data_IF_391976188628
#
_entry.id   IF_391976188628
#
_cell.length_a   1.000
_cell.length_b   1.000
_cell.length_c   1.000
_cell.angle_alpha   90.00
_cell.angle_beta   90.00
_cell.angle_gamma   90.00
#
_symmetry.space_group_name_H-M   'P 1'
#
loop_
_entity.id
_entity.type
_entity.pdbx_description
1 polymer ?
#
# COMPACT_ATOMS: atom_id res chain seq x y z
N UNK A 1 12.02 -2.24 23.13
CA UNK A 1 13.12 -2.60 22.04
C UNK A 1 14.37 -2.86 22.89
N UNK A 2 14.70 -1.97 24.32
CA UNK A 2 16.10 -2.17 24.42
C UNK A 2 16.10 -3.50 24.95
N UNK A 3 15.59 -4.43 25.47
CA UNK A 3 16.06 -5.91 25.93
C UNK A 3 16.38 -6.01 24.57
N UNK A 4 15.80 -6.39 23.71
CA UNK A 4 15.96 -7.14 22.36
C UNK A 4 17.45 -6.31 21.97
N UNK A 5 17.17 -5.27 21.56
CA UNK A 5 18.61 -4.86 21.59
C UNK A 5 19.83 -5.25 21.88
N UNK A 6 19.69 -5.32 23.36
CA UNK A 6 20.94 -5.75 24.43
C UNK A 6 21.12 -7.38 24.02
N UNK A 7 19.91 -8.10 23.86
CA UNK A 7 20.53 -9.76 23.75
C UNK A 7 21.18 -10.29 22.53
N UNK A 8 20.52 -8.97 21.34
CA UNK A 8 21.26 -9.31 20.18
C UNK A 8 22.70 -8.60 20.16
N UNK A 9 22.97 -7.55 21.10
CA UNK A 9 24.22 -7.12 20.80
C UNK A 9 25.30 -8.09 21.88
N UNK A 10 24.63 -9.05 22.86
CA UNK A 10 25.73 -9.74 23.63
C UNK A 10 25.48 -10.80 23.18
N UNK A 11 24.89 -11.58 22.23
CA UNK A 11 24.94 -12.35 21.77
C UNK A 11 23.95 -13.50 22.82
N UNK A 12 22.83 -13.14 23.49
CA UNK A 12 22.42 -13.65 24.23
C UNK A 12 21.72 -15.21 23.73
N UNK A 13 21.99 -16.30 23.30
CA UNK A 13 21.41 -17.00 22.05
C UNK A 13 20.10 -17.27 22.55
N UNK A 14 19.83 -17.78 23.97
CA UNK A 14 19.20 -18.26 24.29
C UNK A 14 17.88 -17.63 24.42
N UNK A 15 17.87 -16.34 24.73
CA UNK A 15 17.24 -15.30 24.80
C UNK A 15 16.78 -14.40 23.47
N UNK A 16 17.57 -14.67 21.87
CA UNK A 16 16.99 -14.07 20.81
C UNK A 16 15.49 -14.74 20.01
N UNK A 17 15.23 -15.83 19.92
CA UNK A 17 14.41 -16.33 19.56
C UNK A 17 13.10 -15.87 20.11
N UNK A 18 12.52 -15.89 21.82
CA UNK A 18 12.29 -15.13 22.60
C UNK A 18 11.90 -13.78 22.03
N UNK A 19 13.07 -13.03 21.88
CA UNK A 19 12.79 -11.66 21.93
C UNK A 19 12.13 -11.36 20.54
N UNK A 20 12.65 -11.93 19.51
CA UNK A 20 11.98 -12.11 18.33
C UNK A 20 10.58 -12.01 18.21
N UNK A 21 10.45 -13.26 18.63
CA UNK A 21 9.04 -13.47 18.58
C UNK A 21 7.89 -12.62 19.62
N UNK A 22 8.53 -11.80 20.31
CA UNK A 22 7.79 -10.83 20.70
C UNK A 22 7.52 -9.89 20.72
N UNK A 23 9.13 -9.31 19.57
CA UNK A 23 8.84 -8.06 18.76
C UNK A 23 7.57 -8.38 17.57
N UNK A 24 7.44 -9.96 17.12
CA UNK A 24 6.65 -10.05 16.05
C UNK A 24 4.88 -9.23 16.88
N UNK A 25 4.92 -9.35 18.12
CA UNK A 25 3.34 -8.93 18.67
C UNK A 25 3.48 -7.39 18.62
N UNK A 26 4.75 -6.70 18.46
CA UNK A 26 4.75 -5.64 18.63
C UNK A 26 4.74 -4.75 17.13
N UNK A 27 4.45 -5.61 15.91
CA UNK A 27 4.90 -4.58 14.47
C UNK A 27 3.34 -3.84 14.25
N UNK A 28 2.34 -3.66 14.30
CA UNK A 28 1.02 -3.07 14.47
C UNK A 28 1.28 -1.63 14.90
N UNK A 29 2.39 -1.41 16.04
CA UNK A 29 2.80 0.22 16.56
C UNK A 29 3.70 0.45 16.27
N UNK A 30 5.18 -0.48 16.47
CA UNK A 30 6.24 -0.44 15.98
C UNK A 30 6.85 -0.90 14.68
N UNK A 31 6.02 -0.89 13.58
CA UNK A 31 6.71 -1.57 12.85
C UNK A 31 8.20 -1.09 11.93
N UNK A 32 8.44 0.22 12.19
CA UNK A 32 9.75 1.11 11.32
C UNK A 32 10.69 1.24 12.42
N UNK A 33 10.37 0.87 13.49
CA UNK A 33 11.58 0.61 14.59
C UNK A 33 11.94 -0.67 15.00
N UNK A 34 11.30 -1.86 14.43
CA UNK A 34 11.43 -2.98 14.49
C UNK A 34 12.42 -3.21 13.23
N UNK A 35 11.72 -2.64 12.14
CA UNK A 35 12.62 -2.77 10.66
C UNK A 35 13.54 -2.43 10.83
N UNK A 36 14.56 -1.14 11.59
CA UNK A 36 15.86 -0.91 12.05
C UNK A 36 16.42 -1.55 12.56
N UNK A 37 15.59 -2.02 13.15
CA UNK A 37 16.11 -3.31 14.69
C UNK A 37 16.90 -4.80 13.75
N UNK A 38 15.72 -5.11 13.01
CA UNK A 38 15.79 -6.18 12.45
C UNK A 38 17.16 -6.22 10.99
N UNK A 39 17.20 -5.06 10.63
CA UNK A 39 18.64 -4.99 9.46
C UNK A 39 19.64 -4.80 10.23
N UNK A 40 19.43 -4.21 11.60
CA UNK A 40 20.50 -3.64 12.26
C UNK A 40 21.32 -5.12 12.88
N UNK A 41 20.55 -6.63 13.05
CA UNK A 41 20.84 -7.59 13.28
C UNK A 41 20.93 -8.55 12.71
N UNK A 42 20.24 -8.29 11.19
CA UNK A 42 20.88 -9.56 10.26
C UNK A 42 19.52 -10.43 10.42
N UNK A 43 18.01 -10.03 10.52
CA UNK A 43 17.59 -10.97 11.15
C UNK A 43 16.25 -11.00 10.16
N UNK A 44 16.65 -11.22 8.95
CA UNK A 44 15.31 -11.33 7.88
C UNK A 44 14.27 -11.87 7.91
N UNK A 45 13.87 -12.88 8.58
CA UNK A 45 12.89 -13.04 8.95
C UNK A 45 11.98 -12.41 9.45
N UNK A 46 12.38 -11.31 10.37
CA UNK A 46 11.59 -10.51 11.02
C UNK A 46 11.61 -8.88 10.17
N UNK A 47 12.59 -8.81 9.15
CA UNK A 47 12.67 -8.11 8.62
C UNK A 47 11.22 -8.15 7.54
N UNK A 48 10.92 -8.94 7.10
CA UNK A 48 10.48 -9.95 5.71
C UNK A 48 8.58 -9.54 6.73
N UNK A 49 8.40 -9.59 7.57
CA UNK A 49 7.13 -9.42 8.42
C UNK A 49 6.95 -7.96 8.87
N UNK A 50 7.90 -7.32 9.23
CA UNK A 50 7.60 -6.00 9.55
C UNK A 50 7.65 -5.08 8.75
N UNK A 51 8.46 -5.11 7.14
CA UNK A 51 8.01 -4.57 5.77
C UNK A 51 6.37 -4.64 5.50
N UNK A 52 5.69 -5.79 5.89
CA UNK A 52 4.35 -5.80 5.62
C UNK A 52 3.56 -4.98 6.45
N UNK A 53 3.82 -4.53 7.45
CA UNK A 53 3.02 -3.26 7.83
C UNK A 53 3.16 -1.78 7.51
N UNK A 54 4.16 -1.86 7.07
CA UNK A 54 4.61 -0.10 6.70
C UNK A 54 3.76 0.36 5.13
N UNK A 55 3.31 1.23 5.12
CA UNK A 55 2.75 1.39 4.21
C UNK A 55 3.27 2.31 2.29
N UNK A 56 2.72 2.30 1.80
CA UNK A 56 3.03 3.12 0.13
C UNK A 56 3.86 4.02 0.59
N UNK A 57 3.39 5.38 1.94
CA UNK A 57 4.11 6.75 1.93
C UNK A 57 5.44 6.40 2.38
N UNK A 58 6.78 7.24 1.90
CA UNK A 58 7.47 7.46 2.85
C UNK A 58 7.19 8.50 3.64
N UNK A 59 6.85 7.88 4.79
CA UNK A 59 7.09 8.81 6.11
C UNK A 59 8.21 9.76 6.13
N UNK A 60 8.50 10.54 6.43
CA UNK A 60 10.21 11.45 6.68
C UNK A 60 10.09 10.32 8.38
N UNK A 61 9.12 10.45 9.37
CA UNK A 61 9.24 10.22 10.48
C UNK A 61 9.60 8.46 10.71
N UNK A 62 9.60 7.70 9.51
CA UNK A 62 10.13 6.18 9.32
C UNK A 62 11.45 6.73 8.79
N UNK A 63 11.55 7.24 7.85
CA UNK A 63 13.20 7.25 7.65
C UNK A 63 13.91 7.83 8.69
N UNK A 64 13.87 8.55 9.56
CA UNK A 64 14.49 8.72 10.88
C UNK A 64 14.65 7.70 11.50
N UNK A 65 13.85 6.62 11.69
CA UNK A 65 14.33 5.55 12.37
C UNK A 65 15.29 4.11 11.82
N UNK A 66 15.30 4.51 10.52
CA UNK A 66 16.34 3.49 9.83
C UNK A 66 17.47 4.19 10.15
N UNK A 67 18.48 3.11 10.06
CA UNK A 67 19.71 2.73 9.66
C UNK A 67 20.40 3.85 8.47
N UNK A 68 21.09 4.75 8.35
CA UNK A 68 21.40 5.59 7.25
C UNK A 68 21.41 4.79 6.11
N UNK A 69 21.98 3.37 6.46
CA UNK A 69 22.37 2.54 4.75
C UNK A 69 21.24 2.16 4.61
N UNK A 70 20.03 1.93 4.96
CA UNK A 70 18.72 1.45 4.54
C UNK A 70 17.62 2.61 4.30
N UNK A 71 18.30 3.83 4.27
CA UNK A 71 17.30 4.60 3.78
C UNK A 71 17.42 4.74 1.91
N UNK A 72 18.67 3.98 1.47
CA UNK A 72 18.65 3.98 -0.18
C UNK A 72 17.50 2.69 -0.12
N UNK A 73 18.17 2.10 -0.06
CA UNK A 73 17.36 0.55 -0.32
C UNK A 73 15.84 0.55 0.10
N UNK A 74 15.27 1.39 1.07
CA UNK A 74 13.86 1.94 1.07
C UNK A 74 13.73 2.43 0.00
N UNK A 75 13.95 3.60 -0.41
CA UNK A 75 13.55 4.76 -1.09
C UNK A 75 13.46 3.78 -2.47
N UNK A 76 14.55 3.15 -2.73
CA UNK A 76 14.14 2.08 -4.42
C UNK A 76 13.15 0.72 -4.27
N UNK A 77 13.02 0.62 -3.15
CA UNK A 77 11.88 -0.54 -2.70
C UNK A 77 10.54 0.07 -2.60
N UNK A 78 10.64 1.47 -2.08
CA UNK A 78 9.46 2.26 -2.15
C UNK A 78 9.03 2.24 -3.43
N UNK A 79 9.98 2.97 -4.15
CA UNK A 79 9.73 3.49 -5.81
C UNK A 79 9.03 1.80 -6.46
N UNK A 80 9.49 1.00 -6.30
CA UNK A 80 9.43 -0.45 -7.16
C UNK A 80 8.18 -0.58 -6.58
N UNK A 81 7.52 -0.49 -5.61
CA UNK A 81 6.40 -1.21 -5.15
C UNK A 81 5.55 -0.27 -5.85
N UNK A 82 5.76 0.72 -5.46
CA UNK A 82 4.35 1.90 -6.47
C UNK A 82 4.18 1.99 -7.36
N UNK A 83 5.38 1.46 -8.40
CA UNK A 83 5.31 1.55 -10.07
C UNK A 83 4.34 -0.25 -10.30
N UNK A 84 4.88 -0.99 -9.43
CA UNK A 84 4.36 -2.22 -9.48
C UNK A 84 2.61 -2.32 -9.01
N UNK A 85 2.29 -1.50 -8.27
CA UNK A 85 1.17 -1.06 -7.59
C UNK A 85 -0.07 -0.23 -8.28
N UNK A 86 0.43 1.46 -8.77
CA UNK A 86 -0.06 2.08 -8.91
C UNK A 86 0.23 1.99 -10.55
N UNK A 87 1.11 1.93 -10.88
CA UNK A 87 1.56 1.89 -12.78
C UNK A 87 0.53 1.32 -13.31
N UNK A 88 0.58 -0.07 -13.40
CA UNK A 88 -0.87 -0.75 -14.38
C UNK A 88 -2.36 -0.88 -13.68
N UNK A 89 -2.36 0.33 -12.63
CA UNK A 89 -3.86 0.56 -12.07
C UNK A 89 -4.07 1.94 -13.14
N UNK A 90 -3.26 3.05 -12.99
CA UNK A 90 -2.69 4.29 -13.72
C UNK A 90 -2.98 3.89 -14.99
N UNK A 91 -2.24 2.87 -15.81
CA UNK A 91 -2.34 2.19 -17.26
C UNK A 91 -3.95 1.58 -17.58
N UNK A 92 -4.30 1.12 -16.89
CA UNK A 92 -5.57 0.32 -16.99
C UNK A 92 -6.48 1.49 -17.05
N UNK A 93 -6.30 2.90 -16.04
CA UNK A 93 -7.79 3.79 -16.76
C UNK A 93 -7.16 4.36 -17.57
N UNK A 94 -6.61 4.76 -18.11
CA UNK A 94 -5.43 6.03 -19.07
C UNK A 94 -6.12 4.98 -20.49
N UNK A 95 -5.96 3.60 -20.85
CA UNK A 95 -6.37 2.51 -21.89
C UNK A 95 -7.68 2.84 -22.46
N UNK A 96 -8.71 3.06 -21.11
CA UNK A 96 -9.91 3.21 -21.84
C UNK A 96 -10.33 4.47 -22.46
N UNK A 97 -10.87 3.97 -23.51
CA UNK A 97 -12.00 5.46 -24.13
C UNK A 97 -12.44 6.09 -23.33
N UNK A 98 -12.05 7.41 -23.79
CA UNK A 98 -12.63 8.53 -22.87
C UNK A 98 -14.16 8.94 -23.65
N UNK A 99 -14.86 8.71 -22.36
CA UNK A 99 -16.61 8.57 -23.11
C UNK A 99 -16.91 9.38 -22.34
N UNK A 100 -17.28 10.90 -22.91
CA UNK A 100 -17.91 11.99 -22.31
C UNK A 100 -19.32 12.02 -21.77
N UNK A 101 -20.25 10.61 -22.11
CA UNK A 101 -21.33 10.42 -21.27
C UNK A 101 -21.25 9.89 -19.82
N UNK A 102 -22.52 9.28 -19.59
CA UNK A 102 -22.61 8.97 -18.06
C UNK A 102 -22.35 7.27 -18.24
N UNK A 103 -22.57 6.40 -16.74
CA UNK A 103 -21.99 5.25 -16.89
C UNK A 103 -23.25 4.55 -17.58
N UNK A 104 -24.92 4.94 -17.52
CA UNK A 104 -25.55 4.51 -18.01
C UNK A 104 -25.44 4.17 -19.59
N UNK A 105 -24.83 4.76 -19.92
CA UNK A 105 -24.27 4.89 -21.82
C UNK A 105 -22.80 4.57 -21.90
N UNK A 106 -22.35 3.96 -21.01
CA UNK A 106 -20.98 2.99 -21.06
C UNK A 106 -21.30 1.65 -21.18
N UNK A 107 -20.82 0.68 -22.34
CA UNK A 107 -20.66 -0.39 -22.80
C UNK A 107 -20.66 -1.21 -21.05
N UNK A 108 -21.54 -2.31 -20.98
CA UNK A 108 -21.64 -3.20 -20.16
C UNK A 108 -21.41 -4.68 -20.45
N UNK A 109 -20.25 -4.62 -20.18
CA UNK A 109 -19.75 -6.29 -20.30
C UNK A 109 -18.73 -6.68 -19.60
N UNK A 110 -17.25 -7.70 -19.71
CA UNK A 110 -16.08 -7.88 -19.72
C UNK A 110 -15.32 -7.19 -19.65
N UNK A 111 -15.69 -5.89 -20.76
CA UNK A 111 -14.10 -4.65 -20.49
C UNK A 111 -15.28 -3.27 -21.26
N UNK A 112 -15.39 -2.52 -19.97
CA UNK A 112 -16.39 -1.32 -20.44
C UNK A 112 -15.59 -0.17 -19.94
N UNK A 113 -15.28 0.78 -20.49
CA UNK A 113 -14.95 1.98 -20.52
C UNK A 113 -15.46 2.55 -19.45
N UNK A 114 -14.86 4.25 -18.92
CA UNK A 114 -14.86 4.77 -18.16
C UNK A 114 -15.03 6.01 -17.94
N UNK A 115 -16.39 6.30 -17.74
CA UNK A 115 -17.22 7.52 -17.88
C UNK A 115 -16.50 9.00 -17.54
N UNK A 116 -16.54 10.28 -17.85
CA UNK A 116 -15.54 11.07 -17.05
C UNK A 116 -15.31 11.18 -15.69
N UNK A 117 -16.86 11.31 -14.96
CA UNK A 117 -16.59 11.36 -13.58
C UNK A 117 -15.99 10.08 -12.99
N UNK A 118 -16.35 8.68 -13.47
CA UNK A 118 -15.79 8.10 -12.63
C UNK A 118 -13.92 7.57 -12.95
N UNK A 119 -13.21 8.08 -14.11
CA UNK A 119 -12.24 8.38 -14.41
C UNK A 119 -11.36 9.50 -12.83
N UNK A 120 -11.98 10.63 -12.85
CA UNK A 120 -12.01 11.38 -12.08
C UNK A 120 -12.01 10.80 -10.35
N UNK A 121 -12.67 10.26 -9.98
CA UNK A 121 -12.84 9.75 -8.32
C UNK A 121 -11.90 8.63 -8.96
N UNK A 122 -11.56 7.85 -9.53
CA UNK A 122 -10.42 6.10 -9.44
C UNK A 122 -9.13 6.94 -9.38
N UNK A 123 -9.18 8.01 -9.94
CA UNK A 123 -7.37 8.62 -10.36
C UNK A 123 -7.37 9.08 -8.90
N UNK A 124 -8.05 10.05 -8.54
CA UNK A 124 -8.57 10.75 -7.11
C UNK A 124 -8.34 9.67 -5.87
N UNK A 125 -9.40 8.63 -6.28
CA UNK A 125 -8.96 7.49 -5.27
C UNK A 125 -7.76 6.80 -5.04
N UNK A 126 -6.91 6.75 -6.35
CA UNK A 126 -6.04 6.16 -6.15
C UNK A 126 -4.50 6.94 -5.90
N UNK A 127 -5.17 8.21 -5.63
CA UNK A 127 -4.32 9.50 -5.26
C UNK A 127 -3.94 9.38 -3.59
N UNK A 128 -4.84 9.40 -3.20
CA UNK A 128 -5.64 8.95 -1.84
C UNK A 128 -4.91 7.83 -1.32
N UNK A 129 -5.31 6.38 -1.80
CA UNK A 129 -4.23 5.27 -1.84
C UNK A 129 -2.79 5.29 -1.24
N UNK A 130 -1.95 6.15 -2.27
CA UNK A 130 -0.99 6.36 -2.32
C UNK A 130 -0.40 7.29 -1.07
N UNK A 131 -0.97 8.11 -0.47
CA UNK A 131 -0.82 8.54 0.52
C UNK A 131 -1.08 7.52 2.14
N UNK A 132 -1.45 6.63 2.19
CA UNK A 132 -1.82 5.63 3.40
C UNK A 132 -0.54 5.19 3.65
N UNK A 133 -0.16 5.38 4.98
CA UNK A 133 1.08 5.62 5.96
C UNK A 133 1.44 3.59 6.19
N UNK A 134 0.00 3.27 6.46
CA UNK A 134 0.15 1.65 6.47
C UNK A 134 -0.22 0.63 5.62
N UNK A 135 0.35 -0.73 5.90
CA UNK A 135 -0.57 -1.69 5.01
C UNK A 135 -2.17 -2.09 5.19
N UNK A 136 -2.31 -2.56 6.87
CA UNK A 136 -3.24 -2.53 7.28
C UNK A 136 -4.22 -1.57 6.48
N UNK A 137 -4.71 0.06 6.88
CA UNK A 137 -5.11 1.10 6.74
C UNK A 137 -5.66 0.53 4.68
N UNK A 138 -4.16 0.39 4.50
CA UNK A 138 -4.16 0.66 2.83
C UNK A 138 -5.24 -0.88 2.31
N UNK A 139 -5.03 -2.06 2.72
CA UNK A 139 -5.97 -3.14 2.59
C UNK A 139 -7.12 -3.23 2.94
N UNK A 140 -7.41 -2.06 3.61
CA UNK A 140 -8.81 -1.97 4.31
C UNK A 140 -9.57 -0.94 3.17
N UNK A 141 -9.07 0.09 3.08
CA UNK A 141 -9.10 1.16 1.77
C UNK A 141 -9.38 0.49 0.40
N UNK A 142 -8.57 -0.20 0.18
CA UNK A 142 -8.74 -1.24 -1.11
C UNK A 142 -9.96 -2.18 -1.09
N UNK A 143 -10.25 -2.23 0.04
CA UNK A 143 -11.88 -3.03 0.20
C UNK A 143 -12.98 -2.25 0.23
N UNK A 144 -12.67 -0.93 0.55
CA UNK A 144 -13.66 -0.17 1.00
C UNK A 144 -13.10 1.28 0.85
N UNK A 145 -13.61 1.56 -1.04
CA UNK A 145 -12.72 3.04 -1.19
C UNK A 145 -13.76 3.91 -0.42
N UNK A 146 -12.86 4.65 -0.07
CA UNK A 146 -13.68 6.02 0.74
C UNK A 146 -14.50 7.00 0.12
N UNK A 147 -15.16 6.48 -0.38
CA UNK A 147 -16.48 7.61 -0.44
C UNK A 147 -16.95 9.13 -0.30
N UNK A 148 -15.51 9.49 0.58
CA UNK A 148 -15.44 10.89 1.09
C UNK A 148 -14.83 12.02 0.13
N UNK A 149 -14.48 11.74 -0.68
CA UNK A 149 -14.39 12.40 -1.84
C UNK A 149 -16.26 12.53 -2.34
N UNK A 150 -16.32 13.63 -1.86
CA UNK A 150 -17.76 14.13 -2.04
C UNK A 150 -18.00 14.11 -3.62
N UNK A 151 -19.20 14.29 -4.44
CA UNK A 151 -19.09 14.38 -5.69
C UNK A 151 -19.21 16.18 -5.84
N UNK A 152 -19.18 16.41 -6.72
CA UNK A 152 -19.02 18.37 -6.61
C UNK A 152 -20.35 18.90 -6.24
N UNK A 153 -21.36 17.97 -5.69
CA UNK A 153 -22.89 18.16 -5.38
C UNK A 153 -23.28 17.70 -4.08
N UNK A 154 -21.99 16.97 -3.35
CA UNK A 154 -22.19 16.85 -1.96
C UNK A 154 -22.77 15.38 -1.96
N UNK A 155 -22.84 14.83 -2.80
CA UNK A 155 -23.66 12.96 -2.66
C UNK A 155 -23.19 12.33 -2.37
N UNK A 156 -22.92 11.04 -1.48
CA UNK A 156 -22.37 10.00 -0.83
C UNK A 156 -21.56 9.13 -2.36
N UNK A 157 -21.76 9.43 -3.44
CA UNK A 157 -21.61 8.65 -4.56
C UNK A 157 -20.77 9.04 -5.56
N UNK A 158 -19.90 8.20 -6.59
CA UNK A 158 -19.38 8.66 -6.97
C UNK A 158 -19.33 8.87 -8.79
N UNK A 159 -20.53 8.37 -9.33
CA UNK A 159 -21.74 8.89 -9.99
C UNK A 159 -22.93 8.52 -9.92
N UNK A 160 -24.18 9.36 -10.29
CA UNK A 160 -25.81 9.08 -9.98
C UNK A 160 -25.88 8.34 -10.96
N UNK A 161 -25.32 7.42 -11.63
CA UNK A 161 -25.50 6.77 -12.79
C UNK A 161 -24.40 4.85 -12.72
N UNK A 162 -23.85 5.05 -11.38
CA UNK A 162 -23.60 3.70 -10.68
C UNK A 162 -24.51 3.25 -10.48
N UNK A 163 -24.64 1.67 -10.14
CA UNK A 163 -25.43 1.41 -10.00
C UNK A 163 -25.24 0.90 -8.77
N UNK A 164 -24.11 1.13 -7.79
CA UNK A 164 -23.84 0.67 -6.77
C UNK A 164 -23.09 1.15 -6.02
N UNK A 165 -22.95 2.98 -5.92
CA UNK A 165 -22.00 3.85 -5.07
C UNK A 165 -20.62 4.05 -6.15
N UNK A 166 -20.26 2.86 -6.64
CA UNK A 166 -19.00 2.70 -6.90
C UNK A 166 -19.07 2.45 -8.59
N UNK A 167 -18.08 2.71 -9.51
CA UNK A 167 -17.69 2.48 -10.62
C UNK A 167 -17.45 1.11 -11.12
N UNK A 168 -18.17 -0.06 -11.82
CA UNK A 168 -18.22 -1.11 -12.67
C UNK A 168 -16.64 -1.44 -12.85
N UNK A 169 -15.48 -0.53 -13.22
CA UNK A 169 -14.39 -0.96 -13.56
C UNK A 169 -13.26 -1.00 -12.43
N UNK A 170 -14.27 -0.98 -10.40
CA UNK A 170 -13.01 -0.85 -9.53
C UNK A 170 -12.97 -1.92 -9.32
N UNK A 171 -13.39 -3.16 -9.36
CA UNK A 171 -13.23 -4.54 -8.88
C UNK A 171 -11.74 -5.07 -9.70
N UNK A 172 -11.96 -4.50 -11.29
CA UNK A 172 -10.63 -5.08 -11.99
C UNK A 172 -9.56 -4.23 -11.31
N UNK A 173 -9.53 -2.98 -11.07
CA UNK A 173 -8.54 -1.96 -10.24
C UNK A 173 -7.47 -2.73 -9.43
N UNK A 174 -9.09 -3.27 -8.64
CA UNK A 174 -8.34 -3.97 -7.14
C UNK A 174 -7.62 -5.13 -7.10
N UNK A 175 -7.93 -6.03 -8.43
CA UNK A 175 -7.19 -6.92 -8.60
C UNK A 175 -6.08 -6.88 -8.92
N UNK A 176 -5.85 -5.65 -10.03
CA UNK A 176 -4.43 -5.08 -10.66
C UNK A 176 -3.46 -4.70 -9.54
N UNK A 177 -4.19 -3.92 -8.58
CA UNK A 177 -3.11 -3.56 -7.33
C UNK A 177 -3.04 -4.80 -6.67
N UNK A 178 -4.01 -5.77 -6.07
CA UNK A 178 -3.90 -7.02 -5.51
C UNK A 178 -2.50 -7.40 -5.50
N UNK A 179 -2.79 -7.98 -7.02
CA UNK A 179 -1.56 -8.68 -8.15
C UNK A 179 -0.41 -7.52 -7.87
N UNK A 180 -0.33 -6.43 -7.96
CA UNK A 180 1.22 -5.69 -7.47
C UNK A 180 1.11 -5.95 -6.57
N UNK A 181 0.84 -6.00 -5.63
CA UNK A 181 1.42 -6.20 -4.15
C UNK A 181 2.14 -7.75 -4.02
N UNK A 182 1.50 -8.57 -4.40
CA UNK A 182 1.66 -10.29 -4.17
C UNK A 182 3.06 -10.05 -5.03
N UNK A 183 3.27 -9.49 -6.05
CA UNK A 183 4.45 -9.55 -7.16
C UNK A 183 5.43 -8.80 -6.58
N UNK A 184 5.01 -7.68 -5.57
CA UNK A 184 6.50 -6.96 -5.15
C UNK A 184 7.64 -7.62 -4.67
N UNK A 185 9.37 -7.63 -4.88
CA UNK A 185 9.89 -8.02 -4.26
C UNK A 185 10.08 -7.97 -3.14
N UNK A 186 10.55 -8.58 -2.18
CA UNK A 186 11.02 -8.17 -0.69
C UNK A 186 12.34 -7.28 -0.63
N UNK A 187 12.41 -6.64 0.45
CA UNK A 187 12.69 -5.24 0.86
C UNK A 187 14.75 -6.16 0.46
N UNK A 188 14.56 -7.03 0.85
CA UNK A 188 15.76 -8.12 1.14
C UNK A 188 16.63 -7.97 -0.14
N UNK A 189 16.03 -7.79 -1.05
CA UNK A 189 16.26 -7.61 -2.76
C UNK A 189 17.27 -6.42 -2.72
N UNK A 190 16.81 -5.09 -2.42
CA UNK A 190 17.68 -3.70 -2.01
C UNK A 190 18.77 -3.73 -1.07
N UNK A 191 19.02 -4.45 -0.33
CA UNK A 191 20.07 -4.08 0.96
C UNK A 191 21.49 -4.83 0.20
#
# INVERSE_FOLDING_TARGET
MEVAEAVEKYQVFWAMNPCQQRLVTYLPEHAAEIVGHAVKHDVDSLLAQAVRFLGPSPCLDVLKKFPAHLVMAWVEYQKNWRDLVFGPAIQYIESREYVTSYCNNVAKGEDPDICRICRICLLAWLAQLEKIDSMPSFKAALKNPLLDQKHPRGEKEWCKNCPGNYCQNLPALVRIMEAGIEAAPPLSNFL
#
